data_IF_406693753492
#
_entry.id   IF_406693753492
#
_cell.length_a   1.000
_cell.length_b   1.000
_cell.length_c   1.000
_cell.angle_alpha   90.00
_cell.angle_beta   90.00
_cell.angle_gamma   90.00
#
_symmetry.space_group_name_H-M   'P 1'
#
loop_
_entity.id
_entity.type
_entity.pdbx_description
1 polymer ?
#
# COMPACT_ATOMS: atom_id res chain seq x y z
N UNK A 1 -4.13 -19.56 -7.12
CA UNK A 1 -4.59 -18.96 -5.56
C UNK A 1 -4.46 -17.80 -5.44
N UNK A 2 -5.65 -17.42 -4.89
CA UNK A 2 -6.19 -15.90 -5.02
C UNK A 2 -4.82 -14.74 -4.18
N UNK A 3 -3.59 -15.21 -3.66
CA UNK A 3 -2.37 -14.57 -3.51
C UNK A 3 -1.43 -14.35 -4.82
N UNK A 4 -1.46 -15.06 -5.72
CA UNK A 4 -0.67 -15.10 -6.72
C UNK A 4 -1.63 -14.14 -7.82
N UNK A 5 -3.08 -13.86 -7.77
CA UNK A 5 -3.40 -13.08 -8.98
C UNK A 5 -3.66 -12.21 -8.62
N UNK A 6 -4.36 -11.44 -7.26
CA UNK A 6 -4.62 -10.44 -6.72
C UNK A 6 -3.73 -9.99 -5.79
N UNK A 7 -3.41 -10.04 -4.24
CA UNK A 7 -2.38 -10.00 -3.38
C UNK A 7 -0.98 -9.57 -4.05
N UNK A 8 -0.27 -10.32 -4.92
CA UNK A 8 0.84 -9.71 -5.19
C UNK A 8 1.30 -8.70 -5.82
N UNK A 9 0.15 -7.48 -6.26
CA UNK A 9 0.40 -6.39 -7.04
C UNK A 9 0.66 -5.36 -5.52
N UNK A 10 -0.29 -5.62 -4.23
CA UNK A 10 -0.79 -5.20 -3.15
C UNK A 10 1.13 -5.02 -2.45
N UNK A 11 1.75 -6.57 -2.31
CA UNK A 11 2.95 -7.36 -2.06
C UNK A 11 4.03 -5.98 -2.37
N UNK A 12 3.77 -5.98 -3.74
CA UNK A 12 5.07 -5.52 -4.36
C UNK A 12 4.90 -3.57 -4.14
N UNK A 13 3.84 -3.30 -4.20
CA UNK A 13 4.11 -1.72 -3.73
C UNK A 13 4.19 -1.88 -1.98
N UNK A 14 4.10 -2.70 -1.20
CA UNK A 14 4.70 -2.60 0.16
C UNK A 14 5.95 -2.79 -0.07
N UNK A 15 6.67 -3.73 -0.10
CA UNK A 15 7.73 -4.03 -0.44
C UNK A 15 8.92 -3.00 -1.24
N UNK A 16 7.95 -1.91 -2.18
CA UNK A 16 8.33 -0.82 -2.78
C UNK A 16 8.93 0.59 -1.59
N UNK A 17 7.49 0.28 -1.01
CA UNK A 17 7.46 1.72 -0.07
C UNK A 17 8.34 1.31 1.31
N UNK A 18 8.04 0.45 1.99
CA UNK A 18 8.85 -0.13 3.24
C UNK A 18 10.10 0.00 3.45
N UNK A 19 10.04 -0.61 2.01
CA UNK A 19 11.95 -0.89 1.64
C UNK A 19 12.75 -1.37 2.81
N UNK A 20 12.38 -2.92 3.45
CA UNK A 20 13.09 -3.23 4.51
C UNK A 20 13.11 -4.76 4.29
N UNK A 21 13.54 -5.77 4.89
CA UNK A 21 13.60 -6.71 5.14
C UNK A 21 11.95 -7.05 5.62
N UNK A 22 11.69 -8.45 5.11
CA UNK A 22 10.30 -9.12 6.04
C UNK A 22 11.12 -9.99 7.11
N UNK A 23 10.75 -9.79 8.60
CA UNK A 23 10.90 -10.14 9.71
C UNK A 23 10.16 -11.83 10.25
N UNK A 24 8.81 -11.55 9.56
CA UNK A 24 7.87 -12.88 10.41
C UNK A 24 6.53 -12.44 9.13
N UNK A 25 5.68 -13.51 9.23
CA UNK A 25 4.73 -13.17 7.94
C UNK A 25 3.60 -14.33 8.93
N UNK A 26 2.32 -13.52 9.12
CA UNK A 26 1.57 -14.83 9.39
C UNK A 26 -0.03 -14.82 8.46
N UNK A 27 -0.57 -15.80 8.27
CA UNK A 27 -1.42 -15.73 7.23
C UNK A 27 -2.63 -16.62 7.41
N UNK A 28 -3.38 -16.28 6.60
CA UNK A 28 -5.12 -17.67 7.00
C UNK A 28 -5.76 -16.87 5.76
N UNK A 29 -5.85 -18.76 4.65
CA UNK A 29 -6.54 -18.68 4.34
C UNK A 29 -8.13 -19.24 4.00
N UNK A 30 -9.14 -19.04 2.96
CA UNK A 30 -10.40 -19.55 3.27
C UNK A 30 -10.58 -19.86 1.98
N UNK A 31 -10.92 -21.17 1.71
CA UNK A 31 -11.69 -21.55 0.78
C UNK A 31 -13.24 -21.64 0.39
N UNK A 32 -14.14 -20.98 0.02
CA UNK A 32 -15.73 -20.91 0.24
C UNK A 32 -16.37 -22.12 -0.94
N UNK A 33 -15.79 -21.33 -2.42
CA UNK A 33 -16.23 -21.88 -3.54
C UNK A 33 -15.15 -22.76 -4.42
N UNK A 34 -14.24 -21.96 -4.68
CA UNK A 34 -13.03 -22.80 -4.99
C UNK A 34 -12.63 -24.02 -4.34
N UNK A 35 -11.52 -25.22 -4.82
CA UNK A 35 -10.87 -25.95 -4.24
C UNK A 35 -9.45 -24.96 -3.46
N UNK A 36 -8.82 -23.75 -3.88
CA UNK A 36 -7.90 -22.74 -3.68
C UNK A 36 -8.66 -22.00 -3.09
N UNK A 37 -7.73 -21.14 -1.95
CA UNK A 37 -8.41 -20.53 -1.22
C UNK A 37 -9.13 -19.05 -1.61
N UNK A 38 -10.31 -18.96 -1.92
CA UNK A 38 -10.98 -17.52 -2.59
C UNK A 38 -10.45 -16.14 -1.67
N UNK A 39 -10.13 -15.74 -0.56
CA UNK A 39 -9.90 -15.02 0.74
C UNK A 39 -8.45 -15.52 1.27
N UNK A 40 -7.63 -14.50 1.62
CA UNK A 40 -6.17 -14.80 2.04
C UNK A 40 -6.55 -13.16 3.04
N UNK A 41 -6.19 -13.51 4.79
CA UNK A 41 -5.67 -12.53 4.78
C UNK A 41 -4.19 -12.86 5.33
N UNK A 42 -3.40 -11.96 5.50
CA UNK A 42 -1.67 -11.57 5.06
C UNK A 42 -1.64 -10.53 6.71
N UNK A 43 -0.34 -10.68 7.27
CA UNK A 43 -0.05 -9.97 8.49
C UNK A 43 1.68 -9.95 8.23
N UNK A 44 2.33 -8.90 7.45
CA UNK A 44 3.56 -9.26 7.09
C UNK A 44 4.22 -8.26 8.30
N UNK A 45 5.26 -8.55 9.42
CA UNK A 45 5.94 -7.63 9.77
C UNK A 45 7.66 -7.61 9.27
N UNK A 46 7.96 -6.37 9.06
CA UNK A 46 9.38 -5.62 8.40
C UNK A 46 10.37 -5.80 9.64
N UNK A 47 11.78 -6.19 9.81
CA UNK A 47 12.96 -5.35 10.84
C UNK A 47 12.96 -3.76 11.26
N UNK A 48 12.25 -3.11 10.53
CA UNK A 48 12.24 -1.92 10.44
C UNK A 48 11.19 -1.38 11.75
N UNK A 49 9.84 -2.95 12.16
CA UNK A 49 9.16 -2.55 12.94
C UNK A 49 7.79 -2.21 12.17
N UNK A 50 7.70 -1.75 10.69
CA UNK A 50 6.23 -1.63 9.72
C UNK A 50 5.76 -3.06 10.18
N UNK A 51 4.30 -2.77 9.46
CA UNK A 51 3.68 -4.13 9.84
C UNK A 51 2.67 -3.51 8.61
N UNK A 52 2.26 -4.25 7.58
CA UNK A 52 1.31 -4.24 6.64
C UNK A 52 0.81 -5.35 7.34
N UNK A 53 -0.65 -4.93 6.78
CA UNK A 53 -2.20 -6.12 6.94
C UNK A 53 -2.65 -5.96 5.27
N UNK A 54 -2.94 -7.13 4.72
CA UNK A 54 -3.32 -7.54 3.63
C UNK A 54 -4.72 -8.65 3.52
N UNK A 55 -5.41 -7.77 2.64
CA UNK A 55 -6.86 -8.87 2.49
C UNK A 55 -7.23 -8.86 0.74
N UNK A 56 -7.26 -10.09 0.61
CA UNK A 56 -7.78 -10.08 -0.82
C UNK A 56 -8.66 -11.37 -0.89
N UNK A 57 -9.16 -10.91 -1.55
CA UNK A 57 -10.87 -11.71 -2.01
C UNK A 57 -11.63 -11.39 -3.13
N UNK A 58 -12.05 -13.10 -4.11
CA UNK A 58 -12.32 -12.78 -5.17
C UNK A 58 -14.11 -12.92 -4.95
N UNK A 59 -14.34 -13.03 -3.77
CA UNK A 59 -16.06 -13.06 -3.53
C UNK A 59 -16.37 -12.09 -2.90
N UNK A 60 -16.08 -10.82 -2.96
CA UNK A 60 -16.50 -9.32 -2.14
C UNK A 60 -17.67 -8.80 -3.00
N UNK A 61 -18.67 -8.57 -2.25
CA UNK A 61 -20.03 -7.88 -2.74
C UNK A 61 -19.65 -6.93 -3.82
N UNK A 62 -18.41 -6.05 -2.96
CA UNK A 62 -18.27 -5.01 -3.97
C UNK A 62 -16.40 -4.57 -4.50
N UNK A 63 -16.60 -4.13 -5.56
CA UNK A 63 -15.29 -4.07 -5.98
C UNK A 63 -14.65 -2.68 -5.40
N UNK A 64 -12.91 -3.14 -4.59
CA UNK A 64 -12.32 -2.36 -3.97
C UNK A 64 -10.88 -2.47 -4.09
N UNK A 65 -10.02 -1.75 -4.22
CA UNK A 65 -8.82 -1.46 -4.60
C UNK A 65 -7.99 -0.12 -3.11
N UNK A 66 -8.08 -0.56 -2.41
CA UNK A 66 -7.53 0.87 -1.44
C UNK A 66 -6.52 0.25 -0.50
N UNK A 67 -5.57 1.13 -0.53
CA UNK A 67 -4.31 1.42 0.95
C UNK A 67 -4.57 2.14 1.20
N UNK A 68 -3.78 1.91 2.42
CA UNK A 68 -3.70 3.38 3.96
C UNK A 68 -2.69 3.31 4.36
N UNK A 69 -1.83 4.47 4.46
CA UNK A 69 -0.73 4.42 5.07
C UNK A 69 -0.87 4.76 6.87
N UNK A 70 -0.89 4.45 7.62
CA UNK A 70 -0.68 5.52 9.19
C UNK A 70 1.13 5.66 9.48
N UNK A 71 1.10 6.56 9.35
CA UNK A 71 2.62 7.23 9.98
C UNK A 71 2.06 7.94 11.23
N UNK A 72 3.16 8.75 12.08
CA UNK A 72 3.29 9.33 13.14
C UNK A 72 2.41 10.68 13.13
N UNK A 73 2.92 11.23 11.79
CA UNK A 73 2.56 12.66 11.38
C UNK A 73 1.37 12.90 10.29
N UNK A 74 0.91 11.84 9.83
CA UNK A 74 0.03 11.60 8.51
C UNK A 74 -0.60 10.13 8.42
N UNK A 75 -2.20 10.24 7.38
CA UNK A 75 -2.83 9.65 7.18
C UNK A 75 -3.09 9.33 5.58
N UNK A 76 -2.72 8.80 5.00
CA UNK A 76 -2.77 8.49 3.68
C UNK A 76 -3.51 7.10 3.40
N UNK A 77 -4.51 7.44 1.79
CA UNK A 77 -5.46 7.27 2.05
C UNK A 77 -5.21 6.92 0.19
N UNK A 78 -5.35 5.52 -0.34
CA UNK A 78 -5.22 5.90 -1.98
C UNK A 78 -6.19 4.75 -2.51
N UNK A 79 -7.23 5.45 -2.85
CA UNK A 79 -8.08 4.59 -4.03
C UNK A 79 -7.71 4.15 -5.23
N UNK A 80 -7.39 3.09 -5.74
CA UNK A 80 -6.64 3.09 -6.66
C UNK A 80 -7.74 2.44 -7.84
N UNK A 81 -9.00 1.90 -7.19
CA UNK A 81 -9.97 2.04 -8.31
C UNK A 81 -10.77 3.38 -8.62
N UNK A 82 -11.41 4.17 -7.83
CA UNK A 82 -11.64 5.49 -8.03
C UNK A 82 -10.57 6.57 -8.20
N UNK A 83 -9.34 6.48 -8.63
CA UNK A 83 -8.28 7.17 -8.79
C UNK A 83 -7.99 8.12 -7.71
N UNK A 84 -8.31 8.06 -6.59
CA UNK A 84 -8.40 9.03 -5.57
C UNK A 84 -7.53 8.91 -4.50
N UNK A 85 -6.68 9.94 -3.86
CA UNK A 85 -5.56 10.19 -2.80
C UNK A 85 -6.15 10.98 -2.09
N UNK A 86 -6.38 10.47 -0.34
CA UNK A 86 -6.72 11.49 0.26
C UNK A 86 -5.16 11.47 1.34
N UNK A 87 -4.52 12.67 1.81
CA UNK A 87 -3.49 12.70 2.21
C UNK A 87 -3.49 14.14 3.13
N UNK A 88 -3.68 13.27 4.74
CA UNK A 88 -3.92 14.23 6.17
C UNK A 88 -3.05 14.16 6.86
N UNK A 89 -2.41 15.43 6.95
CA UNK A 89 -1.42 15.43 7.61
C UNK A 89 -1.23 16.53 9.33
N UNK A 90 -0.51 16.09 10.37
CA UNK A 90 -1.10 16.68 11.40
C UNK A 90 0.86 17.49 11.50
N UNK A 91 0.56 18.70 12.16
CA UNK A 91 1.66 19.44 12.23
C UNK A 91 1.45 20.20 14.14
N UNK A 92 2.17 20.45 14.72
CA UNK A 92 2.04 21.22 15.82
C UNK A 92 0.99 22.73 15.30
N UNK A 93 0.17 22.76 16.28
CA UNK A 93 -0.65 24.07 16.36
C UNK A 93 -0.16 25.14 16.22
N UNK A 94 -0.58 26.43 15.67
CA UNK A 94 -0.06 27.68 15.40
C UNK A 94 -0.18 28.00 16.97
N UNK A 95 0.86 29.27 17.75
CA UNK A 95 0.75 29.76 18.89
C UNK A 95 -1.05 30.99 18.51
N UNK A 96 -1.25 31.58 17.46
CA UNK A 96 -2.85 31.81 16.88
C UNK A 96 -3.37 31.08 15.68
N UNK A 97 -4.10 30.26 16.56
CA UNK A 97 -5.09 29.66 14.93
C UNK A 97 -5.68 30.71 14.09
N UNK A 98 -5.93 30.54 12.62
CA UNK A 98 -6.79 30.66 12.15
C UNK A 98 -7.78 30.71 12.19
N UNK A 99 -8.80 31.31 11.60
CA UNK A 99 -10.52 30.98 11.43
C UNK A 99 -10.66 29.77 11.39
N UNK A 100 -10.48 28.88 10.64
CA UNK A 100 -10.55 27.86 9.49
C UNK A 100 -9.45 26.58 9.97
N UNK A 101 -8.29 26.48 11.41
CA UNK A 101 -8.00 25.57 11.53
C UNK A 101 -8.58 25.00 11.98
N UNK A 102 -8.42 23.77 11.30
CA UNK A 102 -8.64 22.25 12.75
C UNK A 102 -7.44 21.81 13.28
N UNK A 103 -8.17 22.36 14.28
CA UNK A 103 -7.23 22.01 15.55
C UNK A 103 -7.47 20.34 16.81
N UNK A 104 -7.04 19.44 16.56
CA UNK A 104 -6.68 18.39 17.50
C UNK A 104 -6.29 18.78 19.30
N UNK A 105 -6.72 18.15 20.12
CA UNK A 105 -6.53 18.34 21.42
C UNK A 105 -6.55 17.22 21.96
N UNK A 106 -4.98 16.54 22.49
CA UNK A 106 -5.38 15.34 23.01
C UNK A 106 -5.24 15.40 24.48
N UNK A 107 -5.79 14.11 25.17
CA UNK A 107 -5.94 13.82 26.44
C UNK A 107 -4.87 14.88 27.49
N UNK A 108 -3.46 14.96 26.87
CA UNK A 108 -2.67 15.67 27.54
C UNK A 108 -2.13 17.37 27.33
N UNK A 109 -3.38 17.37 26.36
CA UNK A 109 -3.39 18.88 26.18
C UNK A 109 -2.24 19.28 24.94
N UNK A 110 -1.83 18.30 24.40
CA UNK A 110 -1.18 18.74 23.32
C UNK A 110 -1.97 18.98 22.06
N UNK A 111 -1.91 20.78 21.55
CA UNK A 111 -2.92 20.95 20.21
C UNK A 111 -1.38 20.77 18.88
N UNK A 112 -2.74 19.61 18.03
CA UNK A 112 -2.27 19.31 16.78
C UNK A 112 -3.35 20.23 15.78
N UNK A 113 -2.31 20.81 14.42
CA UNK A 113 -3.21 20.99 13.41
C UNK A 113 -3.33 20.06 12.49
N UNK A 114 -4.62 19.48 12.01
CA UNK A 114 -4.60 18.91 10.84
C UNK A 114 -4.82 19.49 9.51
N UNK A 115 -4.12 19.13 8.45
CA UNK A 115 -4.20 20.15 7.09
C UNK A 115 -4.68 18.89 6.08
N UNK A 116 -4.81 19.20 5.19
CA UNK A 116 -5.07 18.39 3.87
C UNK A 116 -3.69 18.73 2.72
N UNK A 117 -3.43 17.73 2.25
CA UNK A 117 -1.98 17.61 1.38
C UNK A 117 -2.29 16.81 0.16
N UNK A 118 -4.00 16.95 -0.91
CA UNK A 118 -4.05 16.10 -1.21
C UNK A 118 -3.40 15.79 -3.18
N UNK A 119 -2.85 15.39 -3.23
CA UNK A 119 -1.90 15.31 -4.76
C UNK A 119 -3.07 15.54 -5.77
N UNK A 120 -2.74 16.53 -6.65
CA UNK A 120 -3.17 16.71 -8.42
C UNK A 120 -3.65 15.28 -8.97
N UNK A 121 -4.26 14.52 -9.34
CA UNK A 121 -3.99 12.89 -9.94
C UNK A 121 -4.22 13.11 -11.27
N UNK A 122 -3.09 12.86 -12.23
CA UNK A 122 -3.30 12.92 -13.45
C UNK A 122 -3.96 11.51 -14.13
N UNK A 123 -4.68 11.80 -15.17
CA UNK A 123 -5.36 10.67 -15.59
C UNK A 123 -4.09 10.30 -16.94
N UNK A 124 -3.72 8.65 -16.74
CA UNK A 124 -2.89 8.51 -17.42
C UNK A 124 -3.67 6.09 -18.02
N UNK A 125 -2.05 6.25 -18.57
CA UNK A 125 -2.84 4.64 -18.97
C UNK A 125 -1.34 3.95 -18.39
N UNK A 126 -1.58 3.33 -17.35
CA UNK A 126 -0.71 2.71 -16.69
C UNK A 126 0.15 1.49 -17.26
N UNK A 127 -0.30 0.74 -18.13
CA UNK A 127 0.07 -0.15 -19.60
C UNK A 127 1.22 0.48 -20.36
N UNK A 128 0.77 1.91 -21.12
CA UNK A 128 1.16 2.29 -22.13
C UNK A 128 2.71 2.93 -21.07
N UNK A 129 2.35 3.92 -20.03
CA UNK A 129 3.68 4.28 -18.96
C UNK A 129 4.43 3.05 -18.70
N UNK A 130 4.21 1.68 -18.55
CA UNK A 130 5.17 0.80 -18.31
C UNK A 130 5.71 0.41 -19.58
N UNK A 131 5.10 0.56 -20.69
CA UNK A 131 5.88 -0.01 -22.04
C UNK A 131 6.84 1.10 -22.28
N UNK A 132 6.66 2.01 -22.12
CA UNK A 132 7.35 3.40 -22.24
C UNK A 132 8.28 3.77 -21.85
N UNK A 133 8.19 3.16 -20.49
CA UNK A 133 9.31 2.93 -19.35
C UNK A 133 10.59 1.87 -19.54
N UNK A 134 9.85 0.70 -20.12
CA UNK A 134 10.43 -0.19 -20.19
C UNK A 134 11.33 0.31 -21.59
N UNK A 135 10.59 0.47 -22.86
CA UNK A 135 11.60 0.94 -23.93
C UNK A 135 12.65 2.06 -23.90
N UNK A 136 12.39 3.12 -22.92
CA UNK A 136 13.23 3.95 -22.51
C UNK A 136 14.46 3.64 -21.37
N UNK A 137 14.21 2.47 -20.55
CA UNK A 137 15.23 1.60 -20.16
C UNK A 137 16.25 1.27 -21.22
N UNK A 138 15.83 0.14 -21.96
CA UNK A 138 16.76 -0.55 -23.16
C UNK A 138 17.04 1.36 -24.01
N UNK A 139 16.87 2.15 -24.32
CA UNK A 139 17.39 2.98 -25.30
C UNK A 139 18.25 3.98 -24.61
N UNK A 140 18.23 3.89 -23.33
CA UNK A 140 19.01 4.91 -22.14
C UNK A 140 20.01 3.45 -21.30
N UNK A 141 20.31 2.36 -21.94
CA UNK A 141 20.81 1.76 -21.07
C UNK A 141 20.54 2.00 -19.21
N UNK A 142 19.60 2.11 -18.98
CA UNK A 142 19.39 2.40 -17.51
C UNK A 142 18.68 0.77 -16.72
N UNK A 143 18.45 0.95 -15.54
CA UNK A 143 17.81 0.52 -14.61
C UNK A 143 16.46 0.16 -14.79
N UNK A 144 15.71 -0.64 -15.04
CA UNK A 144 13.92 -0.70 -14.99
C UNK A 144 13.70 -0.18 -13.80
N UNK A 145 12.39 0.54 -13.44
CA UNK A 145 11.28 0.43 -12.56
C UNK A 145 11.54 -0.21 -11.84
N UNK A 146 11.06 -1.32 -11.95
CA UNK A 146 11.10 -2.61 -11.48
C UNK A 146 11.87 -3.52 -12.26
N UNK A 147 12.54 -4.49 -10.67
CA UNK A 147 13.84 -5.25 -11.30
C UNK A 147 13.21 -6.92 -11.25
N UNK A 148 14.12 -7.44 -11.88
CA UNK A 148 14.20 -9.13 -11.66
C UNK A 148 14.18 -9.45 -10.25
N UNK A 149 14.95 -8.76 -9.09
CA UNK A 149 14.76 -8.52 -8.04
C UNK A 149 13.60 -8.16 -7.02
N UNK A 150 13.04 -7.03 -7.76
CA UNK A 150 11.71 -6.79 -6.92
C UNK A 150 10.35 -8.05 -7.54
N UNK A 151 10.71 -8.54 -8.81
CA UNK A 151 9.44 -9.29 -8.98
C UNK A 151 9.68 -10.87 -8.33
N UNK A 152 11.21 -11.01 -7.99
CA UNK A 152 11.82 -12.35 -7.41
C UNK A 152 11.28 -12.14 -5.78
N UNK A 153 11.89 -11.05 -5.00
CA UNK A 153 10.95 -10.93 -3.95
C UNK A 153 9.49 -10.88 -3.43
N UNK A 154 8.84 -10.30 -4.34
CA UNK A 154 7.54 -10.26 -4.62
C UNK A 154 6.47 -11.37 -4.46
N UNK A 155 7.23 -12.63 -5.74
CA UNK A 155 6.94 -13.91 -5.42
C UNK A 155 7.68 -14.54 -4.42
N UNK A 156 8.48 -14.49 -3.66
CA UNK A 156 9.12 -15.14 -2.15
C UNK A 156 8.25 -15.09 -1.55
N UNK A 157 7.50 -13.52 -1.21
CA UNK A 157 6.59 -13.27 0.17
C UNK A 157 5.52 -13.50 -0.31
N UNK A 158 4.60 -13.63 -1.51
CA UNK A 158 3.71 -14.20 -1.85
C UNK A 158 3.71 -15.61 -1.58
N UNK A 159 4.55 -16.50 -2.06
CA UNK A 159 4.65 -18.16 -1.58
C UNK A 159 5.09 -17.93 0.22
N UNK A 160 5.56 -17.23 0.91
CA UNK A 160 5.64 -17.70 2.19
C UNK A 160 4.02 -17.18 3.14
N UNK A 161 3.45 -16.41 2.07
CA UNK A 161 2.06 -16.33 2.32
C UNK A 161 1.33 -17.31 2.43
N UNK A 162 1.36 -18.31 1.05
CA UNK A 162 0.59 -19.38 0.69
C UNK A 162 1.37 -20.29 1.56
N UNK A 163 2.32 -20.40 1.91
CA UNK A 163 2.85 -21.79 2.97
C UNK A 163 2.30 -21.60 4.22
N UNK A 164 1.44 -20.09 4.45
CA UNK A 164 0.97 -20.68 6.18
C UNK A 164 -0.20 -21.22 5.91
N UNK A 165 -0.95 -21.87 4.89
CA UNK A 165 -1.96 -22.52 4.60
C UNK A 165 -2.59 -23.70 3.78
#
# INVERSE_FOLDING_TARGET
PVVLDLMIHDIDIILSVVNSPVKHISASGVSVVSETPDIANARIEFKNGCVANLTASRISLKNMRKTRFFQKDAYISVDFLEKKCEVVKMKDAPKQPGDFDMILQNAEGVKKQIYFDNPEIQANNAILDELESFANAINTNTKPVVTLHDGTEALRVATMIINQF
#
